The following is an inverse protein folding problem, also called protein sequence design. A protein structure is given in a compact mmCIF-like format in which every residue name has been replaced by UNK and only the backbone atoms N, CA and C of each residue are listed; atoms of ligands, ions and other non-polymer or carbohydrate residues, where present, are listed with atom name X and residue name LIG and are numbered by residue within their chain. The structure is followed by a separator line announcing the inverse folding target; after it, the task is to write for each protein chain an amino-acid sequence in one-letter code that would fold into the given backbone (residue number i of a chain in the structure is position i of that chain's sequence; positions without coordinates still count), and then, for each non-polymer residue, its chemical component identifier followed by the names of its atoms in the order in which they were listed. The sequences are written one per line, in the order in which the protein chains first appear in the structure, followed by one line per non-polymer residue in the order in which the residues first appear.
data_IF_869238030671
#
_entry.id   IF_869238030671
#
_cell.length_a   1.000
_cell.length_b   1.000
_cell.length_c   1.000
_cell.angle_alpha   90.00
_cell.angle_beta   90.00
_cell.angle_gamma   90.00
#
_symmetry.space_group_name_H-M   'P 1'
#
loop_
_entity.id
_entity.type
_entity.pdbx_description
1 polymer ?
#
# COMPACT_ATOMS: atom_id res chain seq x y z
N UNK A 1 -18.77 16.77 18.18
CA UNK A 1 -18.04 16.57 17.88
C UNK A 1 -18.19 14.69 17.68
N UNK A 2 -18.68 14.40 19.15
CA UNK A 2 -19.41 12.70 19.65
C UNK A 2 -20.30 12.54 19.13
N UNK A 3 -21.19 13.55 19.11
CA UNK A 3 -22.84 13.09 18.48
C UNK A 3 -22.97 13.24 17.07
N UNK A 4 -21.70 13.92 15.93
CA UNK A 4 -21.81 14.10 14.77
C UNK A 4 -20.91 12.66 14.29
N UNK A 5 -20.09 12.03 15.26
CA UNK A 5 -19.53 10.75 14.96
C UNK A 5 -20.43 9.49 14.96
N UNK A 6 -21.67 9.41 16.43
CA UNK A 6 -22.58 8.79 16.69
C UNK A 6 -23.72 8.82 15.33
N UNK A 7 -23.65 10.22 15.02
CA UNK A 7 -24.60 10.17 13.48
C UNK A 7 -24.01 9.62 12.49
N UNK A 8 -22.84 9.24 12.32
CA UNK A 8 -22.10 8.75 10.96
C UNK A 8 -22.06 7.54 10.85
N UNK A 9 -22.77 6.52 11.68
CA UNK A 9 -22.77 5.08 12.26
C UNK A 9 -22.30 4.71 10.76
N UNK A 10 -22.85 4.57 9.71
CA UNK A 10 -22.00 4.17 8.22
C UNK A 10 -22.06 5.15 7.23
N UNK A 11 -21.89 4.96 6.29
CA UNK A 11 -21.59 5.81 5.06
C UNK A 11 -23.10 5.43 4.02
N UNK A 12 -23.01 3.66 4.21
CA UNK A 12 -23.69 3.34 3.45
C UNK A 12 -25.34 3.77 4.24
N UNK A 13 -25.71 4.30 5.20
CA UNK A 13 -27.15 4.48 5.62
C UNK A 13 -27.67 5.67 5.32
N UNK A 14 -26.99 6.36 4.72
CA UNK A 14 -27.01 8.01 4.24
C UNK A 14 -27.61 7.95 2.22
N UNK A 15 -26.85 6.38 2.04
CA UNK A 15 -27.52 6.46 0.24
C UNK A 15 -27.89 5.33 0.07
N UNK A 16 -28.86 4.48 0.78
CA UNK A 16 -29.83 3.17 1.29
C UNK A 16 -30.43 2.78 0.22
N UNK A 17 -31.74 4.23 0.03
CA UNK A 17 -32.60 4.45 -0.93
C UNK A 17 -32.03 4.60 -2.63
N UNK A 18 -31.04 5.66 -2.44
CA UNK A 18 -30.30 5.57 -3.59
C UNK A 18 -29.66 4.16 -4.65
N UNK A 19 -29.14 3.80 -3.59
CA UNK A 19 -28.44 2.35 -3.70
C UNK A 19 -29.84 1.40 -4.46
N UNK A 20 -30.97 1.39 -3.82
CA UNK A 20 -31.60 0.55 -4.20
C UNK A 20 -32.05 0.72 -5.44
N UNK A 21 -32.59 2.07 -5.91
CA UNK A 21 -32.94 2.83 -6.96
C UNK A 21 -31.96 1.85 -8.09
N UNK A 22 -30.85 2.42 -7.67
CA UNK A 22 -29.90 2.08 -9.08
C UNK A 22 -30.04 0.48 -9.28
N UNK A 23 -29.78 -0.09 -8.33
CA UNK A 23 -29.75 -2.18 -8.47
C UNK A 23 -31.00 -2.10 -9.23
N UNK A 24 -32.09 -1.64 -9.13
CA UNK A 24 -33.56 -2.31 -9.84
C UNK A 24 -33.05 -1.95 -11.33
N UNK A 25 -32.23 -1.09 -11.63
CA UNK A 25 -31.73 -0.73 -13.37
C UNK A 25 -30.43 -1.49 -13.62
N UNK A 26 -29.35 -1.81 -12.88
CA UNK A 26 -28.30 -2.33 -13.30
C UNK A 26 -28.76 -3.95 -13.62
N UNK A 27 -28.16 -4.52 -14.84
CA UNK A 27 -27.94 -5.76 -14.87
C UNK A 27 -27.42 -6.92 -13.66
N UNK A 28 -27.52 -8.12 -14.10
CA UNK A 28 -26.98 -9.07 -13.03
C UNK A 28 -25.89 -8.53 -12.30
N UNK A 29 -24.51 -8.56 -14.12
CA UNK A 29 -23.30 -8.52 -13.53
C UNK A 29 -23.09 -7.37 -12.81
N UNK A 30 -23.41 -5.89 -13.04
CA UNK A 30 -23.08 -4.80 -12.23
C UNK A 30 -23.99 -4.66 -10.97
N UNK A 31 -25.03 -5.34 -10.95
CA UNK A 31 -26.22 -5.80 -9.54
C UNK A 31 -24.82 -6.41 -8.79
N UNK A 32 -23.83 -7.90 -9.27
CA UNK A 32 -22.92 -8.44 -8.03
C UNK A 32 -22.09 -7.29 -7.82
N UNK A 33 -21.30 -6.48 -8.44
CA UNK A 33 -20.16 -5.75 -8.78
C UNK A 33 -20.42 -4.37 -7.37
N UNK A 34 -21.62 -4.20 -7.68
CA UNK A 34 -22.40 -3.09 -6.50
C UNK A 34 -23.15 -3.81 -5.16
N UNK A 35 -23.22 -5.35 -5.12
CA UNK A 35 -23.16 -5.96 -3.97
C UNK A 35 -21.73 -6.16 -3.48
N UNK A 36 -20.73 -6.48 -4.26
CA UNK A 36 -19.71 -6.53 -3.95
C UNK A 36 -18.87 -5.29 -3.02
N UNK A 37 -18.94 -4.15 -3.72
CA UNK A 37 -18.47 -2.68 -3.23
C UNK A 37 -18.80 -2.71 -1.83
N UNK A 38 -20.20 -2.60 -1.74
CA UNK A 38 -21.23 -2.31 -0.41
C UNK A 38 -20.99 -2.74 0.69
N UNK A 39 -20.38 -4.40 0.22
CA UNK A 39 -20.12 -5.18 1.25
C UNK A 39 -18.74 -5.39 1.99
N UNK A 40 -17.87 -4.99 1.04
CA UNK A 40 -16.28 -4.23 0.91
C UNK A 40 -16.64 -2.80 2.46
N UNK A 41 -16.87 -2.20 1.62
CA UNK A 41 -17.16 -0.52 2.31
C UNK A 41 -17.70 -1.28 3.85
N UNK A 42 -18.56 -1.90 3.89
CA UNK A 42 -19.10 -2.62 5.26
C UNK A 42 -18.55 -3.39 5.86
N UNK A 43 -17.81 -3.99 5.62
CA UNK A 43 -16.21 -4.48 6.67
C UNK A 43 -15.73 -4.02 7.13
N UNK A 44 -14.81 -3.01 6.13
CA UNK A 44 -14.28 -2.23 6.53
C UNK A 44 -14.54 -0.80 7.67
N UNK A 45 -15.62 -0.57 7.72
CA UNK A 45 -16.23 -0.27 8.86
C UNK A 45 -16.71 -1.34 10.29
N UNK A 46 -17.16 -1.84 9.33
CA UNK A 46 -16.98 -3.01 10.52
C UNK A 46 -15.88 -3.39 11.47
N UNK A 47 -14.61 -2.95 11.03
CA UNK A 47 -13.38 -3.28 11.38
C UNK A 47 -12.88 -2.20 11.92
N UNK A 48 -12.95 -1.01 11.73
CA UNK A 48 -12.86 0.26 12.11
C UNK A 48 -13.57 0.25 13.25
N UNK A 49 -15.28 -0.12 13.12
CA UNK A 49 -15.60 -0.11 14.75
C UNK A 49 -15.30 -0.72 15.72
N UNK A 50 -14.91 -1.98 15.33
CA UNK A 50 -14.15 -3.19 16.58
C UNK A 50 -12.46 -2.63 17.33
N UNK A 51 -12.06 -1.97 16.42
CA UNK A 51 -10.62 -1.30 16.63
C UNK A 51 -11.11 -0.10 17.01
N UNK A 52 -12.34 1.16 17.69
CA UNK A 52 -12.52 1.76 18.25
C UNK A 52 -13.06 1.40 19.71
N UNK A 53 -13.63 0.41 19.75
CA UNK A 53 -14.01 -0.28 20.50
C UNK A 53 -12.99 -0.39 21.49
N UNK A 54 -11.95 -1.29 20.92
CA UNK A 54 -10.83 -1.68 21.81
C UNK A 54 -10.32 -0.33 22.23
N UNK A 55 -10.03 0.43 21.26
CA UNK A 55 -9.37 1.56 21.80
C UNK A 55 -10.53 2.03 22.77
N UNK A 56 -11.16 2.08 23.39
CA UNK A 56 -11.85 3.18 24.22
C UNK A 56 -12.35 1.93 25.60
N UNK A 57 -11.63 0.18 25.65
CA UNK A 57 -12.36 -0.33 26.64
C UNK A 57 -11.21 0.20 27.95
N UNK A 58 -10.62 0.99 27.73
CA UNK A 58 -9.21 1.17 28.60
C UNK A 58 -8.14 0.08 29.20
N UNK A 59 -8.11 -0.67 28.40
CA UNK A 59 -6.63 -1.47 27.97
C UNK A 59 -5.44 -0.70 27.20
N UNK A 60 -4.30 -0.98 28.04
CA UNK A 60 -3.36 -0.28 27.52
C UNK A 60 -3.08 -0.26 26.08
N UNK A 61 -3.29 1.17 25.21
CA UNK A 61 -2.33 1.04 23.96
C UNK A 61 -1.38 0.67 23.88
N UNK A 62 -0.95 0.16 22.97
CA UNK A 62 0.93 0.09 22.51
C UNK A 62 1.56 1.16 21.72
N UNK A 63 0.32 2.05 21.00
CA UNK A 63 0.51 3.24 20.56
C UNK A 63 0.04 4.88 21.17
N UNK A 64 -0.01 5.13 22.88
CA UNK A 64 -0.61 6.40 23.03
C UNK A 64 -0.67 7.27 22.21
N UNK A 65 -1.66 8.07 22.52
CA UNK A 65 -1.92 9.32 21.68
C UNK A 65 -2.73 8.40 20.24
N UNK A 66 -2.44 7.90 19.66
CA UNK A 66 -3.00 6.95 18.57
C UNK A 66 -4.43 7.90 18.48
N UNK A 67 -5.08 8.23 17.26
CA UNK A 67 -6.42 8.38 17.10
C UNK A 67 -7.59 7.21 17.12
N UNK A 68 -8.56 7.49 17.66
CA UNK A 68 -9.53 6.36 17.92
C UNK A 68 -10.15 5.67 16.51
N UNK A 69 -9.75 4.34 16.32
CA UNK A 69 -9.86 3.34 14.98
C UNK A 69 -8.75 3.27 14.25
N UNK A 70 -7.47 3.77 14.73
CA UNK A 70 -6.08 3.13 14.23
C UNK A 70 -5.63 2.12 15.39
N UNK A 71 -5.80 0.86 14.12
CA UNK A 71 -4.99 -0.38 15.49
C UNK A 71 -3.69 0.01 16.03
N UNK A 72 -3.37 -0.70 17.16
CA UNK A 72 -2.46 -0.83 17.31
C UNK A 72 -1.59 -1.58 16.36
N UNK A 73 -2.26 -3.04 15.90
CA UNK A 73 -1.10 -3.86 15.48
C UNK A 73 -1.04 -3.15 14.35
N UNK A 74 0.55 -3.05 13.73
CA UNK A 74 1.33 -2.92 12.48
C UNK A 74 0.32 -3.34 10.98
N UNK A 75 0.56 -4.53 10.87
CA UNK A 75 -0.04 -5.35 9.76
C UNK A 75 -1.37 -5.57 9.79
N UNK A 76 -2.59 -4.65 10.83
CA UNK A 76 -3.84 -4.28 10.85
C UNK A 76 -4.15 -3.27 10.27
N UNK A 77 -3.07 -2.24 10.87
CA UNK A 77 -3.13 -0.57 10.04
C UNK A 77 -2.90 -0.88 8.62
N UNK A 78 -1.78 -1.22 8.10
CA UNK A 78 -1.66 -1.30 7.08
C UNK A 78 -2.75 -1.94 6.01
N UNK A 79 -3.02 -3.29 6.43
CA UNK A 79 -4.39 -4.01 5.74
C UNK A 79 -5.09 -3.45 5.21
N UNK A 80 -5.68 -2.63 6.44
CA UNK A 80 -6.63 -1.56 6.20
C UNK A 80 -6.47 -0.29 5.15
N UNK A 81 -5.49 0.09 5.83
CA UNK A 81 -5.22 1.16 4.54
C UNK A 81 -4.99 0.50 2.90
N UNK A 82 -4.75 -0.43 3.10
CA UNK A 82 -4.55 -1.23 1.59
C UNK A 82 -5.87 -1.15 1.04
N UNK A 83 -7.18 -1.97 1.88
CA UNK A 83 -8.55 -1.49 1.89
C UNK A 83 -9.03 -0.81 1.17
N UNK A 84 -8.68 0.19 1.77
CA UNK A 84 -9.30 1.87 1.48
C UNK A 84 -8.13 2.18 0.33
N UNK A 85 -7.26 2.10 -0.25
CA UNK A 85 -6.60 2.60 -1.82
C UNK A 85 -7.30 1.72 -3.15
N UNK A 86 -7.25 -0.05 -2.49
CA UNK A 86 -8.40 -0.52 -3.49
C UNK A 86 -9.64 -0.10 -3.85
N UNK A 87 -10.70 0.13 -2.56
CA UNK A 87 -11.96 0.79 -2.89
C UNK A 87 -12.04 2.29 -3.65
N UNK A 88 -10.95 2.68 -3.47
CA UNK A 88 -11.13 4.07 -4.15
C UNK A 88 -10.54 3.81 -5.48
N UNK A 89 -9.39 3.18 -5.47
CA UNK A 89 -9.10 2.36 -7.15
C UNK A 89 -10.15 1.93 -7.89
N UNK A 90 -10.91 1.05 -7.48
CA UNK A 90 -12.41 0.20 -7.71
C UNK A 90 -13.63 1.47 -8.35
N UNK A 91 -13.59 2.43 -7.10
CA UNK A 91 -14.97 3.51 -7.37
C UNK A 91 -13.94 4.89 -8.38
N UNK A 92 -13.15 4.92 -8.99
CA UNK A 92 -12.34 6.03 -9.41
C UNK A 92 -12.65 7.09 -8.45
N UNK A 93 -12.39 6.68 -7.51
CA UNK A 93 -12.05 8.19 -6.81
C UNK A 93 -10.91 8.99 -6.54
N UNK A 94 -9.75 8.25 -7.18
CA UNK A 94 -8.38 8.39 -7.80
C UNK A 94 -7.86 7.97 -8.15
N UNK A 95 -6.92 8.41 -9.20
CA UNK A 95 -5.84 7.20 -10.13
C UNK A 95 -4.76 6.85 -9.09
N UNK A 96 -4.10 7.69 -8.09
CA UNK A 96 -3.06 7.75 -7.61
C UNK A 96 -3.00 7.84 -6.11
N UNK A 97 -2.20 7.06 -5.71
CA UNK A 97 -1.85 7.01 -4.11
C UNK A 97 -0.49 7.24 -4.26
N UNK A 98 0.23 7.51 -2.70
CA UNK A 98 1.28 7.68 -2.04
C UNK A 98 1.32 7.26 -0.41
N UNK A 99 1.53 5.84 -0.05
CA UNK A 99 1.45 5.30 0.85
C UNK A 99 2.76 4.77 1.71
N UNK A 100 3.08 5.63 2.69
CA UNK A 100 4.22 5.56 3.91
C UNK A 100 4.15 4.37 4.69
N UNK A 101 4.34 3.33 4.68
CA UNK A 101 4.18 1.78 5.55
C UNK A 101 5.11 2.67 7.25
N UNK A 102 5.80 3.65 7.49
CA UNK A 102 6.20 3.84 8.19
C UNK A 102 7.23 5.25 8.23
N UNK A 103 7.59 5.60 9.36
CA UNK A 103 8.60 6.78 9.74
C UNK A 103 9.77 6.11 9.88
N UNK A 104 11.19 6.25 8.95
CA UNK A 104 12.53 6.11 9.32
C UNK A 104 13.00 6.15 10.70
N UNK A 105 13.14 7.18 10.88
CA UNK A 105 13.54 7.64 12.25
C UNK A 105 12.76 6.68 13.70
N UNK A 106 11.70 5.70 13.18
CA UNK A 106 10.66 5.33 14.32
C UNK A 106 11.14 4.23 15.21
N UNK A 107 11.41 4.39 16.36
CA UNK A 107 11.96 3.23 17.28
C UNK A 107 10.64 2.63 17.62
N UNK A 108 9.97 2.12 16.91
CA UNK A 108 8.41 1.60 16.70
C UNK A 108 9.22 -0.05 16.71
N UNK A 109 9.04 -1.14 17.41
CA UNK A 109 9.17 -2.83 17.37
C UNK A 109 8.20 -3.80 16.64
N UNK A 110 8.41 -4.60 15.72
CA UNK A 110 7.93 -5.07 14.94
C UNK A 110 7.45 -6.83 15.51
N UNK A 111 6.99 -7.17 16.53
CA UNK A 111 7.23 -7.89 17.11
C UNK A 111 6.88 -9.29 16.03
N UNK A 112 5.90 -9.43 15.14
CA UNK A 112 5.66 -10.26 14.06
C UNK A 112 6.61 -10.56 12.92
N UNK A 113 7.37 -9.65 13.14
CA UNK A 113 9.36 -9.92 12.36
C UNK A 113 9.87 -10.71 13.14
N UNK A 114 9.44 -11.50 14.50
CA UNK A 114 10.55 -11.92 15.23
C UNK A 114 11.62 -11.28 16.23
N UNK A 115 11.55 -9.79 16.01
CA UNK A 115 12.57 -8.87 16.13
C UNK A 115 11.76 -8.21 17.75
N UNK A 116 12.77 -8.24 18.43
CA UNK A 116 11.99 -7.04 19.94
C UNK A 116 12.96 -5.73 19.49
N UNK A 117 13.65 -5.25 18.75
CA UNK A 117 14.71 -4.15 18.44
C UNK A 117 13.52 -3.28 17.72
N UNK A 118 13.92 -2.07 17.90
CA UNK A 118 13.27 -0.94 17.45
C UNK A 118 13.47 -1.34 16.30
N UNK A 119 12.73 -0.36 15.09
CA UNK A 119 13.21 -0.45 13.76
C UNK A 119 14.70 0.42 12.82
N UNK A 120 14.19 1.72 13.39
CA UNK A 120 15.32 3.27 13.31
C UNK A 120 16.56 2.09 13.49
N UNK A 121 17.35 1.95 14.89
CA UNK A 121 18.46 1.38 15.86
C UNK A 121 18.62 0.03 15.10
N UNK A 122 18.14 -0.59 14.67
CA UNK A 122 18.16 -2.22 13.87
C UNK A 122 18.95 -1.51 12.79
N UNK A 123 18.67 -0.68 11.47
CA UNK A 123 19.13 -0.14 10.85
C UNK A 123 20.68 0.21 10.54
N UNK A 124 21.23 0.31 12.39
CA UNK A 124 22.57 0.63 12.36
C UNK A 124 23.48 -0.54 12.69
N UNK A 125 23.40 -1.42 11.88
CA UNK A 125 23.51 -2.52 12.15
C UNK A 125 25.40 -2.92 12.64
N UNK A 126 25.98 -2.03 12.51
CA UNK A 126 28.12 -2.37 12.76
C UNK A 126 28.45 -3.07 11.49
N UNK A 127 27.75 -3.30 10.68
CA UNK A 127 28.04 -4.62 9.76
C UNK A 127 28.30 -5.63 10.76
N UNK A 128 27.77 -6.24 11.43
CA UNK A 128 27.93 -7.70 12.27
C UNK A 128 26.13 -8.22 11.54
N UNK A 129 26.98 -9.48 10.75
CA UNK A 129 25.90 -10.39 10.46
C UNK A 129 24.81 -10.69 10.90
N UNK A 130 24.57 -11.20 12.04
CA UNK A 130 23.78 -11.60 13.17
C UNK A 130 22.59 -10.32 13.12
N UNK A 131 22.84 -9.35 13.20
CA UNK A 131 22.35 -7.60 13.26
C UNK A 131 21.46 -6.94 11.59
N UNK A 132 22.18 -7.50 10.95
CA UNK A 132 21.96 -7.77 9.68
C UNK A 132 21.17 -8.47 9.34
N UNK A 133 20.90 -10.02 9.48
CA UNK A 133 19.96 -10.79 9.53
C UNK A 133 18.83 -10.56 10.48
N UNK A 134 18.90 -9.69 11.51
CA UNK A 134 17.58 -9.43 12.15
C UNK A 134 16.92 -8.76 11.42
N UNK A 135 17.48 -7.02 10.91
CA UNK A 135 17.32 -6.07 10.60
C UNK A 135 16.14 -6.81 8.78
N UNK A 136 17.22 -7.96 8.52
CA UNK A 136 16.39 -8.17 7.25
C UNK A 136 14.92 -8.78 7.84
N UNK A 137 14.67 -9.08 8.74
CA UNK A 137 13.82 -9.75 9.06
C UNK A 137 12.45 -9.21 9.11
N UNK A 138 12.78 -7.78 9.65
CA UNK A 138 12.10 -6.74 10.03
C UNK A 138 11.27 -6.22 8.19
N UNK A 139 12.77 -6.29 7.76
CA UNK A 139 12.22 -5.79 5.77
C UNK A 139 11.36 -7.06 5.44
N UNK A 140 11.79 -8.17 5.67
CA UNK A 140 10.65 -8.69 5.14
C UNK A 140 9.30 -9.35 5.69
N UNK A 141 9.16 -8.79 6.74
CA UNK A 141 7.89 -8.60 7.56
C UNK A 141 7.16 -7.42 6.48
N UNK A 142 7.38 -6.09 6.45
CA UNK A 142 7.19 -5.12 5.64
C UNK A 142 6.98 -5.76 4.22
N UNK A 143 7.72 -6.31 3.62
CA UNK A 143 7.57 -6.87 2.30
C UNK A 143 6.26 -7.86 2.18
N UNK A 144 6.33 -8.67 3.37
CA UNK A 144 5.37 -10.09 3.21
C UNK A 144 3.96 -9.14 3.62
N UNK A 145 3.40 -7.88 3.80
CA UNK A 145 1.87 -7.30 3.70
C UNK A 145 1.45 -7.39 2.19
N UNK A 146 2.67 -6.99 1.15
CA UNK A 146 2.36 -6.24 0.17
C UNK A 146 1.43 -7.44 -0.83
N UNK A 147 1.56 -9.11 -0.72
CA UNK A 147 0.90 -10.01 -1.12
C UNK A 147 -1.05 -9.49 -0.93
N UNK A 148 -1.15 -8.95 0.07
CA UNK A 148 -2.55 -8.56 0.57
C UNK A 148 -3.04 -7.31 -0.26
N UNK A 149 -2.45 -6.67 -0.63
CA UNK A 149 -3.06 -6.05 -1.35
C UNK A 149 -2.75 -6.22 -3.00
N UNK A 150 -2.43 -7.05 -3.54
CA UNK A 150 -2.07 -7.11 -5.00
C UNK A 150 -3.10 -8.46 -4.62
N UNK A 151 -3.37 -9.54 -3.95
CA UNK A 151 -4.64 -10.26 -4.52
C UNK A 151 -5.98 -9.46 -3.91
N UNK A 152 -5.81 -8.08 -3.18
CA UNK A 152 -7.44 -7.28 -2.89
C UNK A 152 -7.33 -6.76 -4.09
N UNK A 153 -5.85 -6.06 -5.26
CA UNK A 153 -6.22 -5.64 -6.44
C UNK A 153 -6.58 -7.24 -7.76
N UNK A 154 -6.26 -8.02 -7.32
CA UNK A 154 -6.89 -9.25 -8.14
C UNK A 154 -8.01 -9.78 -8.63
N UNK A 155 -8.69 -9.67 -7.17
CA UNK A 155 -9.64 -10.21 -7.02
C UNK A 155 -11.26 -9.00 -7.66
N UNK A 156 -10.51 -7.74 -7.81
CA UNK A 156 -11.70 -6.61 -8.10
C UNK A 156 -11.58 -6.94 -9.59
N UNK A 157 -12.98 -7.25 -10.25
CA UNK A 157 -13.07 -7.32 -11.68
C UNK A 157 -13.45 -6.05 -12.36
N UNK A 158 -12.74 -5.66 -13.20
CA UNK A 158 -13.06 -4.57 -14.38
C UNK A 158 -13.03 -4.72 -15.76
N UNK A 159 -14.11 -5.07 -16.09
CA UNK A 159 -14.27 -5.54 -17.65
C UNK A 159 -13.83 -6.90 -17.56
N UNK A 160 -12.54 -6.78 -18.82
CA UNK A 160 -12.34 -8.59 -19.45
C UNK A 160 -10.88 -8.52 -18.75
N UNK A 161 -10.64 -7.66 -17.56
CA UNK A 161 -9.31 -7.78 -16.33
C UNK A 161 -9.60 -6.95 -14.85
N UNK A 162 -8.74 -7.67 -14.34
CA UNK A 162 -8.73 -7.36 -12.83
C UNK A 162 -8.16 -5.96 -12.27
N UNK A 163 -8.77 -4.87 -11.42
CA UNK A 163 -7.60 -3.95 -10.99
C UNK A 163 -5.93 -4.18 -11.50
N UNK A 164 -5.77 -5.13 -10.95
CA UNK A 164 -4.12 -5.41 -10.48
C UNK A 164 -3.39 -5.51 -12.11
N UNK A 165 -4.48 -6.06 -13.38
CA UNK A 165 -3.87 -5.75 -14.81
C UNK A 165 -3.87 -4.43 -15.02
N UNK A 166 -4.44 -3.27 -14.29
CA UNK A 166 -4.51 -2.36 -14.82
C UNK A 166 -4.26 -1.17 -14.23
N UNK A 167 -3.58 -1.97 -12.81
CA UNK A 167 -2.61 -0.88 -11.89
C UNK A 167 -0.96 -0.73 -12.03
N UNK A 168 -0.33 -0.37 -11.77
CA UNK A 168 1.19 0.06 -12.14
C UNK A 168 1.23 0.34 -10.16
N UNK A 169 2.24 -1.20 -9.36
CA UNK A 169 2.60 -0.90 -7.83
C UNK A 169 4.05 -0.38 -7.68
N UNK A 170 4.26 0.32 -7.21
CA UNK A 170 5.93 1.00 -7.30
C UNK A 170 6.19 0.77 -5.62
N UNK A 171 6.68 -0.09 -4.87
CA UNK A 171 7.51 -0.61 -4.01
C UNK A 171 8.73 -0.61 -3.49
N UNK A 172 9.37 -0.11 -2.57
CA UNK A 172 11.16 -0.14 -2.55
C UNK A 172 11.50 0.58 -1.45
N UNK A 173 12.78 0.69 -1.27
CA UNK A 173 13.71 1.65 -0.33
C UNK A 173 14.31 2.62 -1.04
N UNK A 174 14.79 4.09 -0.43
CA UNK A 174 15.15 4.43 -1.06
C UNK A 174 17.01 4.75 -0.28
N UNK A 175 17.60 3.62 0.34
CA UNK A 175 18.54 3.21 0.97
C UNK A 175 18.80 1.57 0.44
N UNK A 176 20.18 1.42 0.18
CA UNK A 176 20.69 0.45 -0.33
C UNK A 176 21.52 -0.11 0.87
N UNK A 177 22.12 0.03 1.53
CA UNK A 177 22.74 -0.10 2.83
C UNK A 177 22.03 1.18 3.92
N UNK A 178 21.35 0.51 4.90
CA UNK A 178 20.97 1.81 5.48
C UNK A 178 21.90 2.25 7.14
N UNK A 179 22.97 1.60 7.37
CA UNK A 179 24.23 1.51 8.00
C UNK A 179 24.56 2.71 7.69
N UNK A 180 24.80 2.86 6.63
CA UNK A 180 25.77 4.17 6.45
C UNK A 180 24.59 5.00 5.21
N UNK A 181 23.50 4.79 5.39
CA UNK A 181 22.79 5.72 4.71
C UNK A 181 23.38 5.86 3.93
N UNK A 182 23.73 4.92 2.61
CA UNK A 182 23.90 5.30 1.32
C UNK A 182 22.56 5.19 0.09
N UNK A 183 22.69 5.61 -1.03
CA UNK A 183 21.59 5.22 -1.88
C UNK A 183 22.10 4.57 -3.09
N UNK A 184 23.15 3.84 -2.70
CA UNK A 184 23.53 2.50 -3.82
C UNK A 184 22.58 0.94 -3.79
N UNK A 185 22.29 1.00 -4.98
CA UNK A 185 22.04 -0.43 -5.28
C UNK A 185 20.76 -0.21 -4.33
N UNK A 186 19.81 0.74 -4.52
CA UNK A 186 18.63 0.44 -3.43
C UNK A 186 17.61 -0.50 -4.35
N UNK A 187 16.28 -1.56 -3.72
CA UNK A 187 15.85 -1.81 -4.17
C UNK A 187 14.69 -1.13 -4.28
N UNK A 188 13.85 -2.08 -5.67
CA UNK A 188 12.51 -1.09 -6.34
C UNK A 188 12.20 -2.53 -7.16
N UNK A 189 10.92 -2.49 -6.90
CA UNK A 189 10.17 -3.41 -7.01
C UNK A 189 8.53 -2.68 -8.02
N UNK A 190 8.20 -3.07 -9.18
CA UNK A 190 7.33 -2.37 -9.69
C UNK A 190 6.53 -3.97 -10.17
N UNK A 191 5.00 -3.89 -9.98
CA UNK A 191 3.98 -4.80 -9.61
C UNK A 191 3.09 -4.17 -10.45
N UNK A 192 2.00 -5.74 -11.05
CA UNK A 192 0.78 -4.93 -12.16
C UNK A 192 1.20 -5.09 -13.24
N UNK A 193 0.12 -5.06 -13.76
CA UNK A 193 0.00 -4.99 -15.61
C UNK A 193 0.52 -3.82 -16.49
N UNK A 194 -0.57 -2.56 -15.58
CA UNK A 194 -0.54 -1.13 -15.95
C UNK A 194 -1.05 -1.10 -17.72
N UNK A 195 -1.91 -2.10 -17.97
CA UNK A 195 -2.56 -2.17 -19.14
C UNK A 195 -1.57 -2.64 -20.01
N UNK A 196 -0.97 -3.76 -19.49
CA UNK A 196 0.11 -4.31 -20.49
C UNK A 196 1.26 -3.58 -21.09
N UNK A 197 1.50 -2.64 -20.34
CA UNK A 197 2.65 -1.70 -20.22
C UNK A 197 4.25 -2.45 -19.66
N UNK A 198 3.94 -3.43 -19.26
CA UNK A 198 4.67 -4.07 -18.36
C UNK A 198 4.85 -5.68 -18.44
N UNK A 199 5.94 -5.88 -19.26
CA UNK A 199 6.28 -6.78 -19.45
C UNK A 199 6.24 -8.33 -18.35
N UNK A 200 6.56 -7.55 -17.15
CA UNK A 200 6.72 -8.43 -15.51
C UNK A 200 7.60 -9.89 -16.10
N UNK A 201 8.29 -10.39 -14.68
CA UNK A 201 9.31 -11.46 -14.54
C UNK A 201 10.72 -11.33 -15.06
N UNK A 202 10.63 -10.12 -14.73
CA UNK A 202 12.32 -9.15 -15.02
C UNK A 202 13.22 -8.90 -13.70
N UNK A 203 14.23 -9.16 -13.98
CA UNK A 203 15.23 -8.51 -12.76
C UNK A 203 16.05 -8.16 -13.22
N UNK A 204 16.71 -6.81 -13.16
CA UNK A 204 17.44 -5.84 -13.68
C UNK A 204 18.25 -5.37 -12.99
N UNK A 205 19.70 -5.61 -13.11
CA UNK A 205 20.61 -5.18 -12.24
C UNK A 205 20.98 -3.35 -13.13
N UNK A 206 20.79 -1.88 -12.88
CA UNK A 206 21.42 -1.23 -13.26
C UNK A 206 22.95 -0.57 -13.31
N UNK A 207 23.72 -0.67 -14.13
CA UNK A 207 25.18 0.23 -14.20
C UNK A 207 25.13 1.27 -12.77
N UNK A 208 26.22 0.77 -12.45
CA UNK A 208 26.80 1.96 -11.03
C UNK A 208 26.74 3.38 -11.43
N UNK A 209 25.70 4.39 -10.56
CA UNK A 209 25.94 5.66 -11.16
C UNK A 209 24.44 5.55 -11.47
N UNK A 210 23.70 5.02 -12.09
CA UNK A 210 22.42 5.06 -12.69
C UNK A 210 21.25 5.43 -11.53
N UNK A 211 20.92 6.58 -12.25
CA UNK A 211 19.64 7.07 -10.80
C UNK A 211 18.65 6.33 -10.92
N UNK A 212 17.69 6.23 -9.80
CA UNK A 212 16.66 5.47 -9.56
C UNK A 212 15.60 6.31 -10.20
N UNK A 213 15.90 7.81 -10.22
CA UNK A 213 15.38 8.35 -11.26
C UNK A 213 14.56 8.12 -12.37
N UNK A 214 15.91 7.46 -13.56
CA UNK A 214 15.71 7.17 -14.52
C UNK A 214 14.53 6.22 -14.48
N UNK A 215 14.32 5.05 -14.03
CA UNK A 215 13.44 4.00 -13.62
C UNK A 215 12.32 4.95 -13.75
N UNK A 216 12.15 5.69 -12.86
CA UNK A 216 10.69 6.29 -12.39
C UNK A 216 10.07 7.14 -13.47
N UNK A 217 11.16 7.80 -13.92
CA UNK A 217 11.06 8.25 -15.96
C UNK A 217 10.63 7.60 -16.26
N UNK A 218 10.87 6.02 -16.66
CA UNK A 218 10.39 5.11 -17.59
C UNK A 218 8.92 4.37 -17.35
N UNK A 219 8.50 4.88 -16.08
CA UNK A 219 7.06 4.25 -15.92
C UNK A 219 6.01 5.48 -15.90
N UNK A 220 6.80 6.47 -15.50
CA UNK A 220 5.90 7.76 -15.57
C UNK A 220 5.20 7.85 -17.51
N UNK A 221 6.34 7.63 -18.29
CA UNK A 221 6.41 7.52 -19.80
C UNK A 221 5.30 6.81 -20.01
N UNK A 222 5.64 5.43 -19.28
CA UNK A 222 4.61 3.97 -19.43
C UNK A 222 3.06 4.34 -19.08
N UNK A 223 2.85 5.12 -18.57
CA UNK A 223 1.35 5.84 -17.85
C UNK A 223 1.13 6.52 -18.56
N UNK A 224 1.68 7.09 -19.86
CA UNK A 224 1.20 7.92 -20.74
C UNK A 224 1.79 9.59 -20.37
N UNK A 225 2.65 10.06 -20.35
CA UNK A 225 3.45 10.87 -20.08
C UNK A 225 4.67 10.95 -20.62
N UNK A 226 4.83 10.62 -22.29
CA UNK A 226 6.07 10.13 -22.60
C UNK A 226 6.54 11.56 -23.07
N UNK A 227 6.32 13.02 -23.33
CA UNK A 227 6.94 14.57 -23.42
C UNK A 227 7.66 14.46 -21.88
N UNK A 228 7.62 13.86 -20.92
CA UNK A 228 8.47 13.80 -20.17
C UNK A 228 10.09 13.54 -20.33
N UNK A 229 10.96 14.54 -20.49
CA UNK A 229 12.14 14.09 -21.14
C UNK A 229 13.35 14.09 -19.57
N UNK A 230 12.65 14.28 -18.51
CA UNK A 230 13.31 14.23 -17.00
C UNK A 230 12.79 13.94 -16.16
N UNK A 231 13.02 13.54 -14.98
CA UNK A 231 12.10 13.20 -13.44
C UNK A 231 13.33 13.65 -12.64
N UNK A 232 13.45 14.71 -11.33
CA UNK A 232 14.20 14.38 -10.28
C UNK A 232 15.72 14.57 -10.92
N UNK A 233 16.36 13.90 -11.03
CA UNK A 233 18.22 13.77 -11.06
C UNK A 233 18.66 12.53 -12.13
N UNK A 234 17.03 11.96 -12.61
CA UNK A 234 17.05 11.52 -13.75
C UNK A 234 18.34 11.81 -15.26
N UNK A 235 18.85 11.12 -15.82
CA UNK A 235 20.08 11.36 -16.80
C UNK A 235 19.43 10.80 -17.78
N UNK A 236 18.73 9.63 -17.71
CA UNK A 236 17.79 9.44 -19.08
C UNK A 236 16.41 8.73 -18.86
N UNK A 237 16.10 7.65 -20.10
CA UNK A 237 15.02 6.22 -19.83
C UNK A 237 15.90 5.22 -19.20
N UNK A 238 15.61 4.39 -17.99
CA UNK A 238 16.22 3.01 -18.05
C UNK A 238 15.22 2.24 -18.90
N UNK A 239 16.04 0.88 -19.47
CA UNK A 239 15.58 0.12 -20.20
C UNK A 239 14.79 -1.09 -19.80
N UNK A 240 13.04 -1.46 -19.89
CA UNK A 240 12.16 -2.05 -18.57
C UNK A 240 12.30 -3.63 -19.44
N UNK A 241 13.54 -3.82 -20.54
CA UNK A 241 13.51 -5.22 -20.52
C UNK A 241 14.66 -6.22 -20.95
N UNK A 242 14.94 -7.67 -20.93
CA UNK A 242 15.61 -8.73 -20.51
C UNK A 242 16.74 -8.20 -22.31
#
# INVERSE_FOLDING_TARGET
RAERRRARRSVLDFITEEVADLQRTLDPTDRRRMDRYLQDIREIERRIERIEVRNTSGELRELPGAPAGVPDSFDEHVKLMFDLQALALESDMTRVFSFKLGRDASSRVYPESGVAKGFHPSSHHGGRESNIEEFALINHYHVSLLPYFLEKLRGIEEGEATLLDKTMVIYGSPMGDPNVHNHKRCPLIVVGGANGQLAGNLHLRAEAGTPMANVMLTLLQKLGLEEKERFGDSTGAFSLSA
#
